data_IF_639443008014
#
_entry.id   IF_639443008014
#
_cell.length_a   1.000
_cell.length_b   1.000
_cell.length_c   1.000
_cell.angle_alpha   90.00
_cell.angle_beta   90.00
_cell.angle_gamma   90.00
#
_symmetry.space_group_name_H-M   'P 1'
#
loop_
_entity.id
_entity.type
_entity.pdbx_description
1 polymer ?
#
# COMPACT_ATOMS: atom_id res chain seq x y z
N UNK A 1 -1.22 -44.09 30.28
CA UNK A 1 -2.60 -44.49 29.42
C UNK A 1 -2.28 -43.81 28.40
N UNK A 2 -2.10 -44.18 27.05
CA UNK A 2 -1.86 -43.85 25.62
C UNK A 2 -0.59 -42.62 25.94
N UNK A 3 0.58 -43.12 25.01
CA UNK A 3 1.70 -42.43 24.34
C UNK A 3 1.26 -42.16 23.24
N UNK A 4 0.51 -41.11 22.93
CA UNK A 4 0.38 -40.52 21.78
C UNK A 4 1.87 -40.65 21.32
N UNK A 5 2.06 -41.31 20.07
CA UNK A 5 3.04 -40.78 18.99
C UNK A 5 2.63 -39.54 18.16
N UNK A 6 3.15 -38.19 18.71
CA UNK A 6 3.19 -37.10 17.89
C UNK A 6 3.74 -36.82 17.21
N UNK A 7 3.99 -36.70 15.66
CA UNK A 7 5.16 -36.93 14.77
C UNK A 7 6.34 -36.07 15.10
N UNK A 8 7.33 -36.52 14.56
CA UNK A 8 8.80 -36.05 14.92
C UNK A 8 8.58 -34.53 14.68
N UNK A 9 8.28 -34.39 13.18
CA UNK A 9 7.78 -32.77 12.59
C UNK A 9 6.66 -31.89 13.30
N UNK A 10 6.31 -32.76 14.13
CA UNK A 10 4.98 -31.45 14.71
C UNK A 10 6.11 -31.53 15.90
N UNK A 11 6.83 -32.10 16.68
CA UNK A 11 7.62 -31.12 17.91
C UNK A 11 8.49 -30.03 17.15
N UNK A 12 9.39 -30.15 16.67
CA UNK A 12 10.04 -29.46 15.77
C UNK A 12 9.53 -28.51 15.32
N UNK A 13 8.30 -28.38 14.60
CA UNK A 13 7.58 -27.16 13.75
C UNK A 13 7.28 -26.80 15.32
N UNK A 14 6.71 -27.16 16.19
CA UNK A 14 6.26 -26.58 17.32
C UNK A 14 7.18 -25.57 18.16
N UNK A 15 8.75 -26.26 18.57
CA UNK A 15 9.42 -25.40 18.86
C UNK A 15 9.73 -24.30 17.98
N UNK A 16 10.15 -24.86 16.55
CA UNK A 16 10.12 -23.40 15.64
C UNK A 16 9.30 -22.57 15.56
N UNK A 17 8.45 -22.44 15.79
CA UNK A 17 7.48 -21.58 15.83
C UNK A 17 6.75 -20.90 17.04
N UNK A 18 7.47 -21.58 18.24
CA UNK A 18 8.11 -20.97 19.73
C UNK A 18 9.08 -19.60 19.55
N UNK A 19 10.08 -20.00 18.55
CA UNK A 19 11.43 -18.99 18.37
C UNK A 19 10.95 -18.28 17.84
N UNK A 20 10.41 -18.74 16.36
CA UNK A 20 10.26 -17.43 15.51
C UNK A 20 9.30 -16.13 16.21
N UNK A 21 7.57 -16.92 16.75
CA UNK A 21 7.27 -15.56 17.57
C UNK A 21 7.87 -14.85 18.26
N UNK A 22 8.70 -15.50 19.60
CA UNK A 22 9.21 -14.76 20.63
C UNK A 22 10.64 -13.40 19.75
N UNK A 23 11.17 -14.46 18.96
CA UNK A 23 12.64 -13.38 18.36
C UNK A 23 12.21 -12.90 17.06
N UNK A 24 11.07 -12.68 16.97
CA UNK A 24 10.30 -11.61 15.82
C UNK A 24 11.55 -12.20 14.11
N UNK A 25 11.97 -13.00 14.30
CA UNK A 25 12.81 -13.24 12.98
C UNK A 25 12.60 -14.19 12.06
N UNK A 26 13.24 -14.38 10.96
CA UNK A 26 13.57 -15.47 9.90
C UNK A 26 13.82 -16.79 11.00
N UNK A 27 13.02 -17.79 10.67
CA UNK A 27 13.79 -19.20 11.35
C UNK A 27 13.58 -19.91 10.14
N UNK A 28 14.95 -20.59 10.03
CA UNK A 28 14.79 -22.38 9.01
C UNK A 28 15.31 -23.31 9.68
N UNK A 29 14.95 -24.22 9.31
CA UNK A 29 14.43 -25.46 10.18
C UNK A 29 15.31 -26.75 8.77
N UNK A 30 17.05 -27.22 8.78
CA UNK A 30 17.42 -27.86 7.66
C UNK A 30 17.80 -28.98 8.26
N UNK A 31 17.44 -29.97 7.64
CA UNK A 31 17.77 -31.53 8.10
C UNK A 31 18.62 -32.34 7.16
N UNK A 32 19.13 -33.10 7.27
CA UNK A 32 20.05 -33.95 5.97
C UNK A 32 18.95 -34.62 4.95
N UNK A 33 17.43 -34.30 4.99
CA UNK A 33 16.23 -34.79 4.23
C UNK A 33 15.32 -33.74 3.84
N UNK A 34 15.80 -32.97 2.57
CA UNK A 34 15.06 -31.69 2.40
C UNK A 34 13.77 -31.91 2.41
N UNK A 35 13.34 -33.31 2.58
CA UNK A 35 11.66 -33.06 2.52
C UNK A 35 11.26 -32.57 3.83
N UNK A 36 11.93 -32.45 4.84
CA UNK A 36 11.82 -31.88 6.54
C UNK A 36 12.24 -30.87 6.62
N UNK A 37 13.05 -30.26 5.85
CA UNK A 37 13.63 -28.84 6.16
C UNK A 37 12.26 -27.62 5.61
N UNK A 38 12.31 -26.48 6.60
CA UNK A 38 11.19 -25.73 6.29
C UNK A 38 11.83 -24.26 6.65
N UNK A 39 11.16 -23.51 6.05
CA UNK A 39 10.91 -21.66 6.65
C UNK A 39 9.74 -20.96 7.49
N UNK A 40 10.34 -20.47 8.70
CA UNK A 40 9.45 -19.24 9.25
C UNK A 40 9.68 -17.70 8.87
N UNK A 41 8.81 -17.28 8.01
CA UNK A 41 9.47 -15.90 7.07
C UNK A 41 8.26 -14.83 7.86
N UNK A 42 9.39 -13.72 8.57
CA UNK A 42 9.06 -12.14 8.83
C UNK A 42 8.98 -11.94 7.76
N UNK A 43 10.51 -11.58 6.97
CA UNK A 43 10.49 -10.92 5.85
C UNK A 43 11.28 -11.14 4.87
N UNK A 44 11.03 -11.28 3.77
CA UNK A 44 11.70 -11.79 2.75
C UNK A 44 13.32 -11.03 2.36
N UNK A 45 14.47 -11.84 1.94
CA UNK A 45 15.62 -11.27 1.45
C UNK A 45 15.38 -10.65 -0.10
N UNK A 46 16.36 -9.53 -0.16
CA UNK A 46 16.46 -9.02 -1.50
C UNK A 46 16.67 -10.55 -2.35
N UNK A 47 16.23 -10.58 -3.96
CA UNK A 47 16.30 -11.31 -4.46
C UNK A 47 18.61 -11.79 -4.61
N UNK A 48 18.66 -10.39 -4.69
CA UNK A 48 20.30 -10.07 -4.69
C UNK A 48 20.95 -11.44 -3.39
N UNK A 49 20.61 -11.70 -2.14
CA UNK A 49 21.10 -12.13 -1.23
C UNK A 49 20.51 -13.35 -1.72
N UNK A 50 19.92 -14.05 -2.39
CA UNK A 50 18.91 -15.63 -2.45
C UNK A 50 20.19 -16.37 -2.48
N UNK A 51 21.10 -16.25 -3.29
CA UNK A 51 22.24 -17.49 -3.22
C UNK A 51 23.07 -17.41 -2.31
N UNK A 52 23.90 -16.18 -1.59
CA UNK A 52 24.63 -16.38 -0.45
C UNK A 52 24.07 -16.94 0.78
N UNK A 53 22.57 -16.86 1.19
CA UNK A 53 21.86 -17.04 1.66
C UNK A 53 21.93 -18.50 2.11
N UNK A 54 21.61 -18.84 1.00
CA UNK A 54 21.71 -20.73 0.87
C UNK A 54 23.31 -21.30 0.88
N UNK A 55 24.11 -20.69 0.44
CA UNK A 55 25.58 -21.04 1.17
C UNK A 55 25.58 -20.58 2.22
N UNK A 56 25.49 -19.61 2.79
CA UNK A 56 25.31 -19.48 5.06
C UNK A 56 24.27 -20.64 5.04
N UNK A 57 23.61 -20.65 5.00
CA UNK A 57 22.55 -21.91 5.68
C UNK A 57 22.97 -23.06 5.54
N UNK A 58 23.79 -23.63 4.33
CA UNK A 58 24.63 -24.64 4.51
C UNK A 58 25.58 -24.73 4.82
N UNK A 59 26.60 -23.95 4.95
CA UNK A 59 27.86 -23.64 5.90
C UNK A 59 27.48 -24.32 7.74
N UNK A 60 26.36 -23.51 7.89
CA UNK A 60 25.66 -23.26 9.45
C UNK A 60 25.37 -24.62 9.90
N UNK A 61 24.41 -25.63 8.76
CA UNK A 61 24.24 -26.58 9.11
C UNK A 61 25.14 -27.63 8.75
N UNK A 62 26.22 -27.33 8.02
CA UNK A 62 27.29 -28.46 7.73
C UNK A 62 28.12 -28.50 9.13
N UNK A 63 28.44 -27.62 9.43
CA UNK A 63 29.41 -26.57 10.89
C UNK A 63 29.23 -27.45 12.22
N UNK A 64 27.50 -27.45 12.24
CA UNK A 64 26.77 -27.63 13.65
C UNK A 64 26.41 -29.36 13.93
N UNK A 65 26.69 -29.94 12.39
CA UNK A 65 26.16 -31.43 12.57
C UNK A 65 27.46 -32.53 13.08
N UNK A 66 28.30 -31.74 13.22
CA UNK A 66 29.39 -32.75 14.03
C UNK A 66 29.64 -32.19 15.03
N UNK A 67 28.70 -31.22 15.84
CA UNK A 67 29.31 -30.60 17.30
C UNK A 67 28.26 -31.09 18.70
N UNK A 68 28.58 -30.62 19.88
CA UNK A 68 27.92 -31.55 20.61
C UNK A 68 26.70 -30.47 20.66
N UNK A 69 25.59 -31.07 21.61
CA UNK A 69 24.25 -30.38 21.62
C UNK A 69 24.41 -29.19 22.30
N UNK A 70 25.16 -28.83 23.03
CA UNK A 70 26.02 -27.58 23.94
C UNK A 70 25.99 -26.28 23.17
N UNK A 71 26.43 -26.63 22.08
CA UNK A 71 26.77 -25.47 21.12
C UNK A 71 26.09 -24.55 20.19
N UNK A 72 26.22 -22.96 20.83
CA UNK A 72 25.41 -22.23 19.82
C UNK A 72 26.12 -21.49 19.38
N UNK A 73 26.00 -21.47 17.81
CA UNK A 73 26.73 -20.57 16.51
C UNK A 73 26.36 -19.06 16.79
N UNK A 74 27.13 -18.13 16.69
CA UNK A 74 26.94 -17.17 16.08
C UNK A 74 28.24 -17.14 14.69
N UNK A 75 27.14 -16.69 13.66
CA UNK A 75 27.70 -16.83 12.07
C UNK A 75 27.47 -15.49 11.35
N UNK A 76 28.71 -14.55 10.97
CA UNK A 76 28.56 -13.54 10.12
C UNK A 76 29.25 -13.57 8.90
N UNK A 77 28.57 -13.82 7.59
CA UNK A 77 28.70 -13.56 6.59
C UNK A 77 28.94 -12.52 5.75
N UNK A 78 29.54 -13.00 4.16
CA UNK A 78 30.26 -11.65 3.50
C UNK A 78 29.40 -10.73 3.43
N UNK A 79 27.91 -10.35 3.86
CA UNK A 79 26.95 -9.28 3.50
C UNK A 79 26.95 -8.58 5.23
N UNK A 80 28.11 -9.51 6.06
CA UNK A 80 27.76 -8.68 7.59
C UNK A 80 26.28 -8.79 8.19
N UNK A 81 25.23 -9.95 7.54
CA UNK A 81 24.56 -10.11 8.23
C UNK A 81 25.05 -11.42 9.26
N UNK A 82 24.14 -11.61 10.52
CA UNK A 82 24.29 -12.29 11.74
C UNK A 82 23.23 -13.01 11.42
N UNK A 83 23.68 -14.50 11.97
CA UNK A 83 22.67 -15.78 12.63
C UNK A 83 23.36 -16.41 13.40
N UNK A 84 21.91 -16.71 14.17
CA UNK A 84 22.14 -17.66 16.20
C UNK A 84 21.80 -18.94 14.53
N UNK A 85 22.62 -20.18 15.63
CA UNK A 85 21.78 -21.09 15.22
C UNK A 85 22.42 -22.46 16.15
N UNK A 86 21.47 -23.53 16.21
CA UNK A 86 21.57 -24.51 17.38
C UNK A 86 21.85 -25.53 16.33
N UNK A 87 22.05 -27.35 16.80
CA UNK A 87 21.82 -28.25 16.11
C UNK A 87 20.85 -28.91 17.00
N UNK A 88 19.59 -29.60 16.50
CA UNK A 88 18.59 -29.64 16.95
C UNK A 88 18.76 -31.52 17.27
N UNK A 89 18.70 -32.14 18.45
CA UNK A 89 19.13 -33.60 18.61
C UNK A 89 17.82 -34.61 19.20
N UNK A 90 17.70 -35.65 19.34
CA UNK A 90 16.82 -36.69 19.51
C UNK A 90 17.54 -37.92 20.25
N UNK A 91 17.62 -38.30 21.11
CA UNK A 91 18.24 -39.27 21.82
C UNK A 91 19.68 -39.72 21.14
N UNK A 92 20.38 -38.54 21.37
CA UNK A 92 21.64 -37.89 21.15
C UNK A 92 22.31 -38.11 19.42
N UNK A 93 21.21 -38.32 18.78
CA UNK A 93 21.24 -38.18 17.24
C UNK A 93 21.31 -37.03 16.64
N UNK A 94 21.77 -36.55 15.85
CA UNK A 94 21.58 -34.94 15.00
C UNK A 94 20.45 -35.40 14.55
N UNK A 95 19.70 -34.36 14.08
CA UNK A 95 18.37 -34.57 13.20
C UNK A 95 18.28 -33.15 12.53
N UNK A 96 18.66 -31.81 12.69
CA UNK A 96 18.71 -31.20 11.51
C UNK A 96 19.17 -29.61 12.60
N UNK A 97 19.08 -28.79 12.43
CA UNK A 97 19.49 -27.26 12.40
C UNK A 97 18.60 -26.71 12.20
N UNK A 98 18.18 -25.31 13.94
CA UNK A 98 17.39 -24.77 13.82
C UNK A 98 18.24 -23.06 14.04
N UNK A 99 18.50 -22.41 12.86
CA UNK A 99 18.62 -21.34 12.25
C UNK A 99 18.09 -19.70 12.43
N UNK A 100 18.66 -18.93 13.33
CA UNK A 100 17.39 -17.65 13.40
C UNK A 100 18.31 -16.65 13.01
N UNK A 101 17.47 -16.09 11.88
CA UNK A 101 18.12 -14.49 11.10
C UNK A 101 17.59 -14.17 9.75
N UNK A 102 18.18 -13.09 8.76
CA UNK A 102 19.13 -12.17 9.56
C UNK A 102 18.71 -11.76 10.29
N UNK A 103 20.02 -10.79 10.89
CA UNK A 103 19.70 -9.75 11.62
C UNK A 103 21.77 -8.79 11.88
N UNK A 104 21.10 -7.39 12.42
CA UNK A 104 22.43 -6.44 12.84
C UNK A 104 22.86 -6.42 13.59
N UNK A 105 24.16 -6.24 14.22
CA UNK A 105 25.01 -5.72 15.31
C UNK A 105 24.42 -4.42 15.82
N UNK A 106 24.82 -3.72 14.60
CA UNK A 106 25.11 -2.22 14.47
C UNK A 106 24.01 -1.56 13.60
N UNK A 107 23.76 -0.47 13.73
CA UNK A 107 22.95 0.77 12.93
C UNK A 107 23.94 0.64 11.34
N UNK A 108 23.25 0.44 10.34
CA UNK A 108 24.73 0.29 9.04
C UNK A 108 24.60 2.22 8.53
N UNK A 109 26.13 2.30 8.67
CA UNK A 109 26.47 3.57 8.08
C UNK A 109 26.85 3.66 6.79
N UNK A 110 27.12 4.87 6.01
CA UNK A 110 27.46 4.81 4.69
C UNK A 110 28.60 4.17 4.84
N UNK A 111 29.88 3.61 5.29
CA UNK A 111 30.77 2.88 5.28
C UNK A 111 30.70 1.41 5.43
N UNK A 112 29.75 0.80 6.26
CA UNK A 112 29.42 -0.63 6.17
C UNK A 112 28.77 -0.66 5.02
N UNK A 113 28.10 -0.19 4.19
CA UNK A 113 27.52 -0.54 3.22
C UNK A 113 28.67 -0.39 2.03
N UNK A 114 29.53 0.48 1.87
CA UNK A 114 30.46 0.65 1.07
C UNK A 114 31.26 -0.32 0.84
N UNK A 115 31.67 -0.92 2.47
CA UNK A 115 32.28 -2.29 2.46
C UNK A 115 31.60 -3.69 1.88
N UNK A 116 30.30 -3.67 2.43
CA UNK A 116 29.88 -4.63 1.38
C UNK A 116 29.25 -4.90 -0.12
N UNK A 117 29.27 -3.37 -0.61
CA UNK A 117 29.27 -3.74 -2.10
C UNK A 117 30.77 -3.78 -2.17
N UNK A 118 31.89 -3.51 -1.72
CA UNK A 118 33.61 -3.81 -2.15
C UNK A 118 33.81 -5.27 -1.84
N UNK A 119 33.12 -5.19 -0.89
CA UNK A 119 33.70 -6.96 -0.58
C UNK A 119 33.09 -8.10 -1.57
N UNK A 120 31.87 -8.10 -1.51
CA UNK A 120 30.81 -8.84 -2.71
C UNK A 120 31.03 -8.26 -4.31
N UNK A 121 31.75 -7.08 -4.70
CA UNK A 121 32.12 -6.90 -5.89
C UNK A 121 30.94 -6.51 -6.63
N UNK A 122 30.07 -5.70 -5.54
CA UNK A 122 28.75 -5.35 -6.78
C UNK A 122 28.73 -3.95 -7.28
N UNK A 123 27.98 -4.00 -8.36
CA UNK A 123 27.85 -2.82 -8.88
C UNK A 123 27.00 -1.69 -7.60
N UNK A 124 27.50 -0.57 -8.02
CA UNK A 124 26.93 0.74 -6.98
C UNK A 124 25.46 0.96 -7.24
N UNK A 125 25.05 0.79 -8.17
CA UNK A 125 23.33 0.74 -8.11
C UNK A 125 22.17 -0.03 -6.88
N UNK A 126 22.96 -0.90 -6.69
CA UNK A 126 22.72 -1.47 -5.35
C UNK A 126 22.45 -0.91 -4.25
N UNK A 127 23.39 0.31 -3.81
CA UNK A 127 23.58 0.83 -2.70
C UNK A 127 22.50 1.19 -2.20
N UNK A 128 21.77 1.95 -2.89
CA UNK A 128 20.29 2.37 -1.82
C UNK A 128 19.23 1.17 -1.47
N UNK A 129 18.89 -0.01 -2.67
CA UNK A 129 18.36 -1.32 -2.08
C UNK A 129 19.07 -2.05 -0.75
N UNK A 130 20.45 -2.25 -0.59
CA UNK A 130 21.20 -2.31 0.29
C UNK A 130 20.92 -1.92 1.73
N UNK A 131 21.19 -0.64 1.37
CA UNK A 131 20.89 0.24 2.58
C UNK A 131 19.13 0.04 3.31
N UNK A 132 18.34 0.43 2.09
CA UNK A 132 17.16 0.40 2.71
C UNK A 132 16.72 -1.22 3.52
N UNK A 133 17.42 -2.47 2.86
CA UNK A 133 17.26 -3.35 3.92
C UNK A 133 17.78 -4.00 4.60
N UNK A 134 19.12 -3.24 5.03
CA UNK A 134 19.65 -3.45 5.98
C UNK A 134 19.29 -2.45 7.03
N UNK A 135 18.37 -1.17 6.65
CA UNK A 135 17.37 -0.07 7.91
C UNK A 135 16.02 -1.14 8.64
N UNK A 136 15.65 -2.14 7.10
CA UNK A 136 14.24 -3.36 7.96
C UNK A 136 15.01 -4.02 8.51
N UNK A 137 16.31 -4.20 8.72
CA UNK A 137 16.53 -5.07 9.74
C UNK A 137 16.46 -5.00 11.21
N UNK A 138 15.93 -6.19 12.26
CA UNK A 138 16.31 -6.12 13.62
C UNK A 138 17.65 -6.14 14.14
N UNK A 139 17.75 -5.41 15.04
CA UNK A 139 19.03 -5.45 15.87
C UNK A 139 19.42 -5.54 16.97
N UNK A 140 20.57 -6.72 17.24
CA UNK A 140 20.64 -7.85 18.21
C UNK A 140 21.81 -7.17 19.03
N UNK A 141 21.94 -6.54 20.35
CA UNK A 141 23.04 -6.45 20.87
C UNK A 141 23.57 -8.36 21.54
N UNK A 142 24.87 -8.27 22.17
CA UNK A 142 25.30 -9.21 22.83
C UNK A 142 24.73 -10.13 23.49
N UNK A 143 23.52 -9.27 24.50
CA UNK A 143 22.91 -9.64 25.59
C UNK A 143 21.99 -10.54 24.59
N UNK A 144 20.89 -10.08 23.58
CA UNK A 144 20.25 -10.50 23.42
C UNK A 144 20.63 -11.51 22.57
N UNK A 145 22.14 -11.84 21.88
CA UNK A 145 22.50 -13.30 21.09
C UNK A 145 22.31 -14.24 22.19
N UNK A 146 23.05 -14.02 23.10
CA UNK A 146 23.16 -14.95 24.44
C UNK A 146 21.48 -15.64 24.61
N UNK A 147 20.85 -14.58 25.03
CA UNK A 147 19.45 -14.78 25.40
C UNK A 147 18.91 -15.34 24.75
N UNK A 148 18.85 -15.06 23.38
CA UNK A 148 18.01 -15.82 22.39
C UNK A 148 18.84 -17.20 22.13
N UNK A 149 20.27 -17.80 22.00
CA UNK A 149 20.54 -18.64 21.61
C UNK A 149 20.51 -19.77 22.79
N UNK A 150 20.34 -19.22 24.21
CA UNK A 150 20.09 -20.25 25.77
C UNK A 150 19.03 -20.38 25.09
N UNK A 151 17.96 -19.78 25.09
CA UNK A 151 16.62 -19.84 24.44
C UNK A 151 16.02 -20.75 23.62
N UNK A 152 16.77 -21.16 22.75
CA UNK A 152 16.73 -21.79 21.43
C UNK A 152 17.32 -23.30 22.06
N UNK A 153 18.68 -23.33 22.25
CA UNK A 153 18.76 -24.80 23.07
C UNK A 153 17.74 -25.28 24.00
N UNK A 154 17.24 -24.52 24.65
CA UNK A 154 16.71 -24.95 25.78
C UNK A 154 15.13 -25.30 25.50
N UNK A 155 14.89 -24.66 24.68
CA UNK A 155 13.81 -25.06 23.55
C UNK A 155 14.05 -26.61 23.18
N UNK A 156 15.06 -26.70 22.28
CA UNK A 156 15.24 -27.63 21.69
C UNK A 156 15.96 -28.91 22.70
N UNK A 157 16.07 -29.00 23.82
CA UNK A 157 16.50 -29.62 24.46
C UNK A 157 15.97 -29.98 25.97
N UNK A 158 15.90 -31.41 26.39
CA UNK A 158 16.01 -31.42 27.64
C UNK A 158 16.46 -32.91 28.27
N UNK A 159 17.74 -32.63 29.30
CA UNK A 159 17.00 -31.23 30.76
C UNK A 159 18.13 -30.63 30.19
N UNK A 160 17.57 -29.13 30.99
CA UNK A 160 18.52 -27.49 30.48
C UNK A 160 20.16 -28.07 30.17
N UNK A 161 20.74 -27.02 29.20
CA UNK A 161 21.67 -27.13 28.70
C UNK A 161 22.08 -25.70 28.53
N UNK A 162 23.25 -25.59 29.63
CA UNK A 162 24.24 -24.29 29.52
C UNK A 162 25.03 -24.04 28.20
N UNK A 163 24.57 -23.01 27.61
CA UNK A 163 25.21 -23.00 25.89
C UNK A 163 26.94 -22.29 26.02
N UNK A 164 26.99 -22.99 25.26
CA UNK A 164 28.68 -22.74 24.54
C UNK A 164 28.42 -21.98 23.67
N UNK A 165 28.69 -20.43 23.39
CA UNK A 165 28.89 -19.63 22.19
C UNK A 165 30.09 -19.67 21.29
N UNK A 166 29.65 -20.04 19.69
CA UNK A 166 30.64 -19.98 19.51
C UNK A 166 30.50 -19.11 18.18
N UNK A 167 31.67 -18.66 17.54
CA UNK A 167 31.67 -17.20 16.78
C UNK A 167 32.69 -17.96 15.20
N UNK A 168 32.15 -17.46 14.11
CA UNK A 168 32.43 -17.54 12.71
C UNK A 168 31.70 -16.75 12.01
N UNK A 169 32.86 -16.46 11.03
CA UNK A 169 33.12 -15.50 9.93
C UNK A 169 33.24 -16.18 8.22
N UNK A 170 32.86 -15.82 7.55
CA UNK A 170 32.94 -15.82 5.62
C UNK A 170 33.97 -15.15 5.55
N UNK A 171 35.42 -15.47 5.77
CA UNK A 171 36.26 -14.47 4.59
C UNK A 171 36.17 -14.77 3.01
N UNK A 172 35.74 -13.63 2.48
CA UNK A 172 35.82 -13.87 1.06
C UNK A 172 36.09 -15.30 0.14
N UNK A 173 35.16 -16.37 -0.17
CA UNK A 173 35.47 -17.21 -0.81
C UNK A 173 35.59 -16.52 -2.51
N UNK A 174 36.98 -16.77 -2.91
CA UNK A 174 37.31 -16.20 -4.22
C UNK A 174 36.06 -16.91 -5.46
N UNK A 175 35.67 -15.85 -5.98
CA UNK A 175 34.37 -15.76 -7.07
C UNK A 175 35.32 -15.86 -8.66
N UNK A 176 35.74 -16.94 -8.14
CA UNK A 176 36.35 -16.85 -9.86
C UNK A 176 35.41 -18.12 -10.49
N UNK A 177 34.53 -18.71 -10.16
CA UNK A 177 33.38 -19.00 -11.34
C UNK A 177 32.37 -18.18 -11.81
N UNK A 178 32.93 -17.72 -12.76
CA UNK A 178 31.51 -16.89 -13.89
C UNK A 178 30.53 -18.04 -14.38
N UNK A 179 29.49 -17.91 -13.95
CA UNK A 179 28.15 -17.58 -15.03
C UNK A 179 27.26 -16.29 -14.39
N UNK A 180 27.50 -15.31 -15.17
CA UNK A 180 26.90 -14.28 -14.66
C UNK A 180 25.58 -14.26 -14.71
N UNK A 181 24.15 -13.57 -14.06
CA UNK A 181 23.11 -13.35 -14.00
C UNK A 181 22.86 -12.31 -14.91
N UNK A 182 23.36 -11.91 -16.00
CA UNK A 182 22.93 -10.86 -17.03
C UNK A 182 21.17 -10.90 -17.35
N UNK A 183 20.46 -12.23 -17.41
CA UNK A 183 19.46 -12.81 -17.61
C UNK A 183 18.50 -11.85 -16.67
N UNK A 184 18.42 -12.51 -15.03
CA UNK A 184 17.45 -11.99 -14.03
C UNK A 184 17.71 -10.26 -14.21
N UNK A 185 18.83 -9.52 -14.21
CA UNK A 185 18.60 -8.41 -14.12
C UNK A 185 17.92 -7.39 -15.08
N UNK A 186 18.08 -7.85 -16.57
CA UNK A 186 17.04 -7.04 -17.44
C UNK A 186 15.61 -7.73 -17.18
N UNK A 187 15.83 -8.44 -16.60
CA UNK A 187 14.01 -9.01 -16.77
C UNK A 187 14.07 -8.35 -15.14
N UNK A 188 14.19 -7.93 -14.13
CA UNK A 188 13.66 -7.37 -13.13
C UNK A 188 13.60 -5.61 -13.59
N UNK A 189 14.74 -5.44 -14.12
CA UNK A 189 14.46 -3.76 -14.69
C UNK A 189 13.34 -3.50 -16.10
N UNK A 190 12.88 -4.39 -17.06
CA UNK A 190 12.24 -4.44 -17.69
C UNK A 190 10.95 -4.23 -17.24
N UNK A 191 10.97 -5.17 -15.99
CA UNK A 191 9.78 -6.03 -15.19
C UNK A 191 8.73 -4.03 -14.23
N UNK A 192 9.87 -3.58 -13.32
CA UNK A 192 9.93 -2.17 -12.87
C UNK A 192 9.79 -0.71 -14.12
N UNK A 193 10.13 -1.10 -14.91
CA UNK A 193 9.60 0.03 -16.09
C UNK A 193 8.32 -0.20 -16.87
N UNK A 194 7.85 -1.24 -17.08
CA UNK A 194 7.09 -1.83 -17.15
C UNK A 194 5.32 -1.78 -16.71
N UNK A 195 5.85 -1.76 -14.74
CA UNK A 195 5.03 -0.83 -14.18
C UNK A 195 4.54 0.16 -13.91
N UNK A 196 5.79 1.13 -14.23
CA UNK A 196 5.51 2.72 -14.40
C UNK A 196 4.81 3.20 -15.90
N UNK A 197 4.62 2.11 -16.67
CA UNK A 197 4.11 2.39 -17.99
C UNK A 197 2.88 1.65 -17.59
N UNK A 198 2.57 0.82 -17.05
CA UNK A 198 1.06 0.68 -17.01
C UNK A 198 0.55 1.03 -15.90
N UNK A 199 0.82 1.76 -14.69
CA UNK A 199 0.53 2.82 -14.01
C UNK A 199 -0.15 4.23 -14.59
N UNK A 200 1.39 4.86 -15.42
CA UNK A 200 0.94 5.96 -15.78
C UNK A 200 -0.37 6.16 -17.21
N UNK A 201 -0.57 4.56 -17.90
CA UNK A 201 -1.27 4.28 -18.52
C UNK A 201 -2.86 4.69 -18.24
N UNK A 202 -3.01 3.61 -16.73
CA UNK A 202 -4.02 3.70 -16.21
C UNK A 202 -4.76 5.49 -15.71
N UNK A 203 -3.32 5.93 -15.35
CA UNK A 203 -4.07 8.05 -15.12
C UNK A 203 -3.99 8.48 -15.85
N UNK A 204 -3.81 8.43 -16.95
CA UNK A 204 -3.78 8.61 -18.70
C UNK A 204 -5.33 8.62 -18.22
N UNK A 205 -5.80 7.38 -18.52
CA UNK A 205 -6.83 6.95 -18.71
C UNK A 205 -8.16 7.87 -17.93
N UNK A 206 -7.84 8.05 -16.71
CA UNK A 206 -8.56 8.16 -15.16
C UNK A 206 -8.73 9.89 -15.64
N UNK A 207 -7.83 10.29 -16.20
CA UNK A 207 -7.54 12.35 -16.63
C UNK A 207 -8.22 12.29 -17.68
N UNK A 208 -8.79 11.31 -18.58
CA UNK A 208 -9.46 11.39 -19.84
C UNK A 208 -10.97 11.00 -19.58
N UNK A 209 -11.24 10.57 -18.42
CA UNK A 209 -12.67 9.97 -17.86
C UNK A 209 -13.07 9.13 -18.88
N UNK A 210 -11.91 7.98 -18.95
CA UNK A 210 -12.41 7.11 -19.64
C UNK A 210 -12.27 5.79 -18.71
N UNK A 211 -13.44 4.84 -18.18
CA UNK A 211 -13.39 4.39 -17.18
C UNK A 211 -12.93 2.59 -17.98
N UNK A 212 -13.29 2.57 -19.19
CA UNK A 212 -13.08 1.08 -19.52
C UNK A 212 -11.60 0.86 -20.10
N UNK A 213 -10.64 2.02 -20.68
CA UNK A 213 -9.49 2.34 -21.11
C UNK A 213 -8.44 1.94 -18.99
N UNK A 214 -8.67 2.72 -17.99
CA UNK A 214 -8.42 2.66 -17.07
C UNK A 214 -8.37 1.34 -16.16
N UNK A 215 -9.69 0.33 -16.21
CA UNK A 215 -9.97 -1.38 -15.75
C UNK A 215 -9.10 -1.94 -16.73
N UNK A 216 -8.99 -1.61 -18.22
CA UNK A 216 -8.05 -2.87 -18.63
C UNK A 216 -6.54 -2.55 -18.14
N UNK A 217 -6.03 -1.28 -17.71
CA UNK A 217 -4.98 -1.02 -17.28
C UNK A 217 -4.89 -2.11 -15.60
N UNK A 218 -6.02 -1.82 -14.86
CA UNK A 218 -5.96 -1.96 -13.52
C UNK A 218 -5.98 -3.70 -13.12
N UNK A 219 -6.15 -4.57 -13.74
CA UNK A 219 -5.97 -5.86 -13.78
C UNK A 219 -4.11 -5.76 -13.66
N UNK A 220 -3.39 -5.36 -14.70
CA UNK A 220 -1.68 -4.97 -14.80
C UNK A 220 -1.44 -4.52 -13.72
N UNK A 221 -1.75 -4.02 -12.97
CA UNK A 221 -1.44 -2.74 -11.84
C UNK A 221 -1.09 -4.24 -10.70
N UNK A 222 -1.90 -5.18 -10.40
CA UNK A 222 -1.76 -6.02 -9.34
C UNK A 222 -0.47 -6.93 -8.71
N UNK A 223 0.69 -6.35 -9.67
CA UNK A 223 2.21 -6.66 -9.27
C UNK A 223 2.47 -6.56 -7.43
N UNK A 224 2.67 -7.55 -6.99
CA UNK A 224 4.01 -7.27 -6.16
C UNK A 224 3.57 -6.47 -4.57
N UNK A 225 2.12 -6.58 -4.23
CA UNK A 225 1.60 -5.75 -3.12
C UNK A 225 1.92 -6.40 -1.77
N UNK A 226 1.84 -7.79 -1.90
CA UNK A 226 1.92 -8.58 -0.66
C UNK A 226 3.37 -8.66 0.34
N UNK A 227 4.47 -8.05 -0.30
CA UNK A 227 5.86 -8.19 0.29
C UNK A 227 5.73 -6.46 1.12
N UNK A 228 5.24 -6.00 1.15
CA UNK A 228 5.12 -4.48 1.52
C UNK A 228 5.11 -4.40 3.08
N UNK A 229 4.21 -5.45 3.80
CA UNK A 229 3.54 -5.58 5.23
C UNK A 229 3.79 -7.39 5.40
N UNK A 230 4.92 -7.97 5.55
CA UNK A 230 4.22 -8.93 5.72
C UNK A 230 3.36 -9.65 6.92
N UNK A 231 2.57 -11.02 7.14
CA UNK A 231 1.94 -11.22 8.19
C UNK A 231 0.58 -10.18 7.91
N UNK A 232 0.55 -9.55 6.67
CA UNK A 232 -0.92 -8.52 7.38
C UNK A 232 -1.16 -8.23 6.20
N UNK A 233 -1.81 -9.51 5.03
CA UNK A 233 -2.18 -8.81 3.39
C UNK A 233 -2.95 -7.37 3.06
N UNK A 234 -3.84 -8.15 3.92
CA UNK A 234 -5.56 -6.38 4.18
C UNK A 234 -4.56 -5.58 4.43
N UNK A 235 -3.55 -5.46 5.19
CA UNK A 235 -3.03 -4.02 5.71
C UNK A 235 -2.29 -3.30 4.25
N UNK A 236 -1.63 -4.55 4.29
CA UNK A 236 -0.93 -3.89 2.93
C UNK A 236 -1.60 -3.76 2.11
N UNK A 237 -2.39 -4.61 1.75
CA UNK A 237 -3.36 -3.57 0.40
C UNK A 237 -4.38 -2.67 0.59
N UNK A 238 -4.86 -2.55 2.09
CA UNK A 238 -5.25 -1.00 2.57
C UNK A 238 -4.40 -0.16 2.01
N UNK A 239 -3.14 -0.29 2.40
CA UNK A 239 -2.06 0.91 2.05
C UNK A 239 -2.10 1.48 0.33
N UNK A 240 -1.71 0.11 -0.17
CA UNK A 240 -1.98 0.86 -1.78
C UNK A 240 -3.46 1.15 -2.09
N UNK A 241 -4.42 0.72 -1.40
CA UNK A 241 -5.44 1.56 -1.94
C UNK A 241 -5.70 2.60 -1.56
N UNK A 242 -4.92 3.53 -0.35
CA UNK A 242 -4.99 4.62 -0.05
C UNK A 242 -3.76 5.63 -0.96
N UNK A 243 -2.97 4.81 -1.45
CA UNK A 243 -1.59 5.46 -2.61
C UNK A 243 -2.65 5.54 -3.49
N UNK A 244 -3.52 4.32 -4.34
CA UNK A 244 -4.07 3.94 -5.08
C UNK A 244 -5.11 5.80 -5.46
N UNK A 245 -5.85 5.32 -4.25
CA UNK A 245 -6.93 6.70 -4.27
C UNK A 245 -6.03 8.06 -4.56
N UNK A 246 -4.74 8.33 -4.13
CA UNK A 246 -4.07 9.81 -4.19
C UNK A 246 -3.86 9.93 -5.75
N UNK A 247 -3.30 8.79 -6.21
CA UNK A 247 -3.25 8.62 -7.49
C UNK A 247 -4.20 9.02 -8.36
N UNK A 248 -5.93 8.54 -8.10
CA UNK A 248 -6.74 9.03 -8.77
C UNK A 248 -6.81 10.32 -8.54
N UNK A 249 -6.63 10.96 -7.38
CA UNK A 249 -6.74 12.26 -7.19
C UNK A 249 -6.07 13.16 -8.34
N UNK A 250 -5.19 12.95 -8.46
CA UNK A 250 -3.66 13.32 -9.18
C UNK A 250 -4.09 13.20 -10.54
N UNK A 251 -4.85 12.29 -11.03
CA UNK A 251 -5.25 12.01 -12.24
C UNK A 251 -6.21 12.81 -12.77
N UNK A 252 -7.32 12.98 -12.06
CA UNK A 252 -8.85 13.30 -12.43
C UNK A 252 -8.15 14.89 -11.82
N UNK A 253 -7.44 15.68 -11.46
CA UNK A 253 -7.15 16.92 -11.11
C UNK A 253 -6.18 17.52 -12.47
N UNK A 254 -5.25 16.22 -13.04
CA UNK A 254 -4.63 17.04 -14.59
C UNK A 254 -5.92 16.84 -15.24
N UNK A 255 -7.04 15.93 -15.02
CA UNK A 255 -8.16 15.81 -16.33
C UNK A 255 -9.08 17.57 -16.02
N UNK A 256 -8.53 18.18 -14.79
CA UNK A 256 -9.06 19.46 -14.92
C UNK A 256 -10.31 19.58 -13.97
N UNK A 257 -10.47 18.77 -12.81
CA UNK A 257 -11.52 18.59 -11.81
C UNK A 257 -10.90 19.88 -10.72
N UNK A 258 -11.66 20.32 -10.80
CA UNK A 258 -11.77 21.16 -9.25
C UNK A 258 -11.31 20.34 -8.14
N UNK A 259 -10.59 20.54 -7.36
CA UNK A 259 -10.26 20.05 -5.66
C UNK A 259 -11.27 19.69 -4.82
N UNK A 260 -12.26 20.88 -4.93
CA UNK A 260 -13.67 20.67 -3.90
C UNK A 260 -13.77 19.09 -4.47
N UNK A 261 -14.44 18.64 -5.47
CA UNK A 261 -14.65 17.73 -5.75
C UNK A 261 -14.23 16.11 -5.92
N UNK A 262 -12.67 16.78 -5.98
CA UNK A 262 -11.54 15.31 -5.55
C UNK A 262 -11.65 15.49 -4.43
N UNK A 263 -11.68 16.02 -3.17
CA UNK A 263 -11.41 15.87 -2.08
C UNK A 263 -12.49 15.38 -1.13
N UNK A 264 -13.71 15.88 -1.58
CA UNK A 264 -15.21 14.82 -1.77
C UNK A 264 -15.49 13.48 -1.56
N UNK A 265 -14.70 13.06 -2.78
CA UNK A 265 -14.76 11.87 -3.47
C UNK A 265 -13.38 10.95 -2.81
N UNK A 266 -12.50 11.75 -2.34
CA UNK A 266 -11.35 10.94 -1.79
C UNK A 266 -12.03 10.54 -0.75
N UNK A 267 -12.14 11.60 0.21
CA UNK A 267 -12.65 11.40 1.67
C UNK A 267 -13.68 10.02 2.10
N UNK A 268 -14.53 10.56 1.13
CA UNK A 268 -15.56 9.10 1.26
C UNK A 268 -14.53 8.18 0.83
N UNK A 269 -14.19 7.73 -0.03
CA UNK A 269 -12.89 6.65 -0.43
C UNK A 269 -11.90 6.08 0.38
N UNK A 270 -11.35 7.29 1.45
CA UNK A 270 -10.27 6.47 2.68
C UNK A 270 -11.70 6.03 3.53
N UNK A 271 -12.56 6.60 3.78
CA UNK A 271 -13.75 5.91 4.97
C UNK A 271 -13.42 4.39 4.71
N UNK A 272 -13.96 4.31 3.37
CA UNK A 272 -14.55 2.78 2.81
C UNK A 272 -13.41 1.81 2.82
N UNK A 273 -12.04 2.62 2.26
CA UNK A 273 -11.19 1.47 2.52
C UNK A 273 -10.68 1.43 4.25
N UNK A 274 -10.52 2.05 4.89
CA UNK A 274 -10.21 1.70 6.23
C UNK A 274 -11.61 0.97 6.72
N UNK A 275 -12.58 0.79 6.49
CA UNK A 275 -13.82 -0.18 7.28
C UNK A 275 -13.54 -1.42 6.59
N UNK A 276 -13.02 -1.57 5.63
CA UNK A 276 -13.23 -2.93 4.17
C UNK A 276 -12.32 -3.71 5.42
N UNK A 277 -12.76 -5.14 5.41
CA UNK A 277 -12.68 -6.49 6.19
C UNK A 277 -11.78 -7.66 5.44
N UNK A 278 -11.95 -7.13 4.04
CA UNK A 278 -11.74 -8.02 3.22
C UNK A 278 -10.71 -8.05 1.73
N UNK A 279 -10.17 -8.68 1.48
CA UNK A 279 -9.70 -8.70 0.07
C UNK A 279 -10.39 -8.58 -0.94
N UNK A 280 -11.36 -9.20 -1.26
CA UNK A 280 -12.45 -9.64 -2.59
C UNK A 280 -12.79 -7.90 -2.11
N UNK A 281 -13.94 -7.47 -1.53
CA UNK A 281 -13.92 -6.07 -0.81
C UNK A 281 -13.64 -4.98 -1.70
N UNK A 282 -11.90 -5.00 -0.97
CA UNK A 282 -10.89 -4.05 -1.47
C UNK A 282 -10.67 -3.89 -3.25
N UNK A 283 -10.40 -5.10 -3.62
CA UNK A 283 -10.63 -5.48 -5.07
C UNK A 283 -11.67 -4.64 -5.59
N UNK A 284 -12.94 -4.80 -5.58
CA UNK A 284 -14.21 -4.47 -5.80
C UNK A 284 -14.57 -3.11 -5.61
N UNK A 285 -14.02 -1.91 -4.29
CA UNK A 285 -13.62 -0.82 -4.09
C UNK A 285 -13.08 -0.21 -5.61
N UNK A 286 -11.83 -0.66 -5.66
CA UNK A 286 -10.54 0.05 -6.44
C UNK A 286 -11.33 -0.35 -7.91
N UNK A 287 -12.01 -1.02 -8.42
CA UNK A 287 -13.01 -1.41 -9.92
C UNK A 287 -14.01 -0.08 -9.78
N UNK A 288 -15.02 0.23 -8.30
CA UNK A 288 -15.75 1.46 -8.17
C UNK A 288 -14.77 2.90 -8.31
N UNK A 289 -13.87 2.90 -7.41
CA UNK A 289 -13.31 4.24 -7.11
C UNK A 289 -12.44 4.60 -8.76
N UNK A 290 -12.27 3.98 -9.54
CA UNK A 290 -11.52 3.99 -10.81
C UNK A 290 -13.02 4.71 -11.80
N UNK A 291 -14.42 4.12 -11.74
CA UNK A 291 -15.42 4.36 -12.39
C UNK A 291 -15.94 6.11 -11.73
N UNK A 292 -15.77 6.17 -10.37
CA UNK A 292 -16.56 7.52 -9.52
C UNK A 292 -15.65 8.79 -10.07
N UNK A 293 -14.22 8.42 -9.99
CA UNK A 293 -13.36 9.09 -10.47
C UNK A 293 -13.12 9.40 -11.91
N UNK A 294 -13.38 8.88 -12.75
CA UNK A 294 -13.71 8.91 -13.97
C UNK A 294 -15.16 9.87 -14.71
N UNK A 295 -15.98 9.26 -13.77
CA UNK A 295 -17.24 10.22 -13.76
C UNK A 295 -17.18 11.36 -13.55
N UNK A 296 -16.73 11.64 -12.13
CA UNK A 296 -15.94 13.20 -11.67
C UNK A 296 -15.32 14.05 -13.01
N UNK A 297 -14.12 13.12 -13.71
CA UNK A 297 -14.11 14.03 -14.57
C UNK A 297 -15.11 14.37 -15.77
N UNK A 298 -15.79 13.47 -16.65
CA UNK A 298 -16.72 13.57 -17.00
C UNK A 298 -17.72 14.44 -16.83
N UNK A 299 -18.15 14.85 -15.67
CA UNK A 299 -19.04 15.47 -15.13
C UNK A 299 -18.47 16.63 -14.71
N UNK A 300 -17.22 17.06 -14.46
CA UNK A 300 -16.58 18.80 -13.96
C UNK A 300 -15.35 18.84 -14.01
N UNK A 301 -15.17 18.37 -15.32
CA UNK A 301 -13.98 18.69 -15.71
C UNK A 301 -13.96 20.06 -16.27
N UNK A 302 -12.76 21.11 -16.37
CA UNK A 302 -12.53 22.15 -17.19
C UNK A 302 -11.79 22.44 -18.22
N UNK A 303 -10.96 21.02 -18.20
CA UNK A 303 -9.68 21.05 -18.95
C UNK A 303 -10.18 21.78 -20.65
N UNK A 304 -11.32 22.12 -21.11
CA UNK A 304 -11.30 21.92 -22.46
C UNK A 304 -11.85 23.32 -22.26
N UNK A 305 -12.33 24.26 -21.51
CA UNK A 305 -12.13 25.54 -21.41
C UNK A 305 -11.08 26.19 -21.02
N UNK A 306 -11.38 27.92 -21.70
CA UNK A 306 -10.47 28.89 -21.63
C UNK A 306 -9.69 29.26 -20.40
N UNK A 307 -9.00 29.86 -19.82
CA UNK A 307 -8.57 30.36 -18.01
C UNK A 307 -9.83 31.01 -17.73
N UNK A 308 -10.60 31.48 -18.10
CA UNK A 308 -11.12 32.92 -17.97
C UNK A 308 -12.15 32.30 -17.63
N UNK A 309 -12.94 30.87 -18.01
CA UNK A 309 -14.02 30.65 -17.76
C UNK A 309 -13.46 29.47 -16.87
N UNK A 310 -12.77 28.86 -16.77
CA UNK A 310 -12.08 28.15 -15.73
C UNK A 310 -11.54 28.91 -14.01
N UNK A 311 -11.53 29.74 -14.08
CA UNK A 311 -11.67 30.46 -13.00
C UNK A 311 -13.21 31.16 -12.52
N UNK A 312 -13.98 31.43 -13.45
CA UNK A 312 -15.06 31.66 -13.14
C UNK A 312 -15.56 30.59 -12.75
N UNK A 313 -15.88 29.64 -13.05
CA UNK A 313 -16.46 28.13 -12.77
C UNK A 313 -15.90 27.52 -11.08
N UNK A 314 -14.34 27.80 -10.79
CA UNK A 314 -14.12 27.71 -9.61
C UNK A 314 -14.54 28.65 -8.75
N UNK A 315 -14.32 30.24 -9.12
CA UNK A 315 -15.29 30.86 -8.22
C UNK A 315 -16.22 30.56 -7.85
N UNK A 316 -17.38 30.43 -8.67
CA UNK A 316 -18.65 30.16 -8.55
C UNK A 316 -18.52 28.39 -7.29
N UNK A 317 -18.10 27.78 -7.49
CA UNK A 317 -18.35 26.51 -6.74
C UNK A 317 -17.35 26.58 -5.43
N UNK A 318 -16.98 27.48 -5.20
CA UNK A 318 -16.34 27.91 -3.82
C UNK A 318 -17.11 28.89 -3.19
N UNK A 319 -17.78 29.78 -3.68
CA UNK A 319 -19.07 30.97 -3.15
C UNK A 319 -20.60 30.68 -3.53
N UNK A 320 -20.59 29.85 -4.23
CA UNK A 320 -22.15 29.56 -4.99
C UNK A 320 -23.63 29.76 -3.92
N UNK A 321 -23.06 29.29 -2.29
CA UNK A 321 -23.76 29.89 -1.55
C UNK A 321 -23.94 30.91 -0.82
N UNK A 322 -23.02 31.81 -1.79
CA UNK A 322 -23.41 33.43 -0.89
C UNK A 322 -24.08 34.02 -2.38
N UNK A 323 -24.64 35.40 -1.68
CA UNK A 323 -25.00 36.22 -2.72
C UNK A 323 -24.10 36.48 -3.68
N UNK A 324 -23.92 35.78 -5.32
CA UNK A 324 -22.65 36.00 -5.90
C UNK A 324 -23.36 36.92 -7.31
N UNK A 325 -22.87 37.65 -8.04
CA UNK A 325 -23.32 38.17 -9.30
C UNK A 325 -22.58 38.16 -10.24
N UNK A 326 -22.92 38.65 -11.31
CA UNK A 326 -21.99 38.35 -12.76
C UNK A 326 -20.81 39.37 -12.86
N UNK A 327 -21.30 40.45 -12.11
CA UNK A 327 -20.02 41.63 -11.91
C UNK A 327 -19.47 41.74 -10.80
N UNK A 328 -19.87 41.05 -9.40
CA UNK A 328 -19.38 40.29 -8.52
C UNK A 328 -17.74 39.30 -9.27
N UNK A 329 -18.42 37.98 -10.08
CA UNK A 329 -17.14 37.14 -10.53
C UNK A 329 -16.56 38.03 -11.80
N UNK A 330 -16.74 38.97 -12.73
CA UNK A 330 -16.02 39.73 -13.44
C UNK A 330 -14.78 40.51 -12.70
N UNK A 331 -15.34 41.22 -11.46
CA UNK A 331 -14.60 42.07 -10.67
C UNK A 331 -13.31 41.23 -10.49
N UNK A 332 -13.77 39.98 -9.47
CA UNK A 332 -12.51 39.22 -9.02
C UNK A 332 -11.79 38.23 -9.85
N UNK A 333 -12.11 38.14 -11.30
CA UNK A 333 -11.21 37.69 -12.09
C UNK A 333 -10.44 38.62 -13.16
N UNK A 334 -11.01 40.04 -12.50
CA UNK A 334 -10.28 41.43 -13.47
C UNK A 334 -10.43 41.28 -14.96
N UNK A 335 -11.86 41.20 -15.50
CA UNK A 335 -12.27 41.20 -16.48
C UNK A 335 -14.06 42.14 -16.36
N UNK A 336 -14.27 42.72 -17.40
CA UNK A 336 -15.92 43.40 -17.83
C UNK A 336 -16.74 42.49 -17.43
N UNK A 337 -18.28 42.56 -17.37
CA UNK A 337 -19.27 41.30 -17.05
C UNK A 337 -19.96 41.36 -18.70
N UNK A 338 -19.80 41.98 -19.71
CA UNK A 338 -20.11 41.82 -20.96
C UNK A 338 -18.86 40.84 -21.50
N UNK A 339 -17.84 40.93 -21.35
CA UNK A 339 -16.89 39.95 -21.96
C UNK A 339 -17.15 38.98 -21.40
N UNK A 340 -17.23 38.43 -20.49
CA UNK A 340 -17.70 36.62 -18.92
C UNK A 340 -18.90 36.73 -19.54
N UNK A 341 -19.91 37.04 -19.77
CA UNK A 341 -21.38 36.64 -20.07
C UNK A 341 -21.11 35.91 -21.29
N UNK A 342 -20.59 36.82 -22.19
CA UNK A 342 -20.33 36.16 -24.03
C UNK A 342 -20.17 35.46 -23.65
N UNK A 343 -18.60 35.39 -23.43
CA UNK A 343 -17.46 33.79 -23.31
C UNK A 343 -18.21 33.19 -22.19
N UNK A 344 -18.94 32.87 -21.52
CA UNK A 344 -19.65 31.71 -20.50
C UNK A 344 -20.19 31.03 -21.19
N UNK A 345 -21.09 31.74 -22.00
CA UNK A 345 -22.24 31.00 -22.97
C UNK A 345 -21.63 30.50 -23.99
N UNK A 346 -20.56 31.08 -24.71
CA UNK A 346 -20.09 30.51 -25.82
C UNK A 346 -19.58 29.25 -25.53
N UNK A 347 -18.95 29.05 -24.28
CA UNK A 347 -18.06 27.57 -23.87
C UNK A 347 -19.33 26.66 -22.73
N UNK A 348 -19.72 27.28 -22.59
CA UNK A 348 -20.47 26.37 -21.25
C UNK A 348 -21.90 26.01 -21.61
N UNK A 349 -22.70 26.90 -23.01
CA UNK A 349 -23.85 26.98 -23.61
C UNK A 349 -24.76 27.12 -22.26
N UNK A 350 -24.22 27.51 -21.44
CA UNK A 350 -25.38 28.07 -20.02
C UNK A 350 -24.82 29.69 -19.76
N UNK A 351 -25.77 30.65 -19.16
CA UNK A 351 -25.78 31.79 -19.00
C UNK A 351 -24.96 31.43 -16.89
N UNK A 352 -24.29 32.61 -16.80
CA UNK A 352 -23.77 32.49 -15.39
C UNK A 352 -24.80 32.10 -14.44
N UNK A 353 -25.76 32.94 -14.01
CA UNK A 353 -27.04 32.41 -13.24
C UNK A 353 -27.64 31.05 -13.11
N UNK A 354 -27.91 30.66 -14.40
CA UNK A 354 -28.41 29.32 -15.05
C UNK A 354 -27.36 28.33 -14.00
N UNK A 355 -25.87 28.57 -14.59
CA UNK A 355 -24.79 27.69 -13.87
C UNK A 355 -24.85 27.35 -12.37
N UNK A 356 -24.95 28.93 -11.86
CA UNK A 356 -25.08 28.72 -9.98
C UNK A 356 -26.17 28.37 -9.69
N UNK A 357 -27.16 28.39 -10.55
CA UNK A 357 -28.54 27.87 -9.90
C UNK A 357 -28.23 26.51 -10.22
N UNK A 358 -27.64 25.84 -11.29
CA UNK A 358 -27.41 24.02 -11.49
C UNK A 358 -27.00 23.76 -10.17
N UNK A 359 -25.63 24.52 -9.68
CA UNK A 359 -24.48 24.01 -8.80
C UNK A 359 -25.38 23.64 -7.69
N UNK A 360 -25.96 24.88 -7.28
CA UNK A 360 -26.99 24.95 -5.74
C UNK A 360 -27.73 24.11 -5.65
N UNK A 361 -28.48 23.29 -6.56
CA UNK A 361 -29.38 22.63 -6.84
C UNK A 361 -29.04 21.18 -6.86
N UNK A 362 -27.65 20.97 -7.75
CA UNK A 362 -27.09 19.75 -7.32
C UNK A 362 -26.50 19.53 -5.81
N UNK A 363 -25.91 20.78 -4.90
CA UNK A 363 -25.50 20.55 -3.15
C UNK A 363 -26.96 20.45 -2.87
N UNK A 364 -27.95 20.93 -3.56
CA UNK A 364 -29.40 20.48 -2.54
C UNK A 364 -29.31 19.13 -2.64
N UNK A 365 -29.45 18.37 -3.52
CA UNK A 365 -29.77 17.16 -3.91
C UNK A 365 -29.01 16.27 -2.84
N UNK A 366 -27.65 16.43 -2.77
CA UNK A 366 -26.77 15.60 -1.94
C UNK A 366 -27.21 15.63 -0.67
N UNK A 367 -27.37 17.37 -0.22
CA UNK A 367 -28.07 17.55 1.37
C UNK A 367 -29.57 16.93 1.41
N UNK A 368 -30.29 16.84 0.85
CA UNK A 368 -31.65 15.68 0.81
C UNK A 368 -31.08 14.14 1.01
N UNK A 369 -30.12 13.88 0.26
CA UNK A 369 -29.91 12.75 0.36
C UNK A 369 -29.14 11.87 1.64
N UNK A 370 -28.86 13.12 2.01
CA UNK A 370 -28.34 12.77 4.07
C UNK A 370 -29.93 12.87 4.40
N UNK A 371 -30.58 13.48 4.68
CA UNK A 371 -31.34 13.55 5.72
C UNK A 371 -31.47 14.47 6.83
N UNK A 372 -30.38 14.89 6.67
CA UNK A 372 -30.34 15.68 8.48
C UNK A 372 -30.85 16.75 8.48
N UNK A 373 -31.38 17.84 7.63
CA UNK A 373 -31.60 19.12 7.56
C UNK A 373 -33.33 19.19 6.51
N UNK A 374 -34.09 20.38 7.04
CA UNK A 374 -35.23 20.54 6.53
C UNK A 374 -35.27 20.72 5.18
N UNK A 375 -36.25 21.19 4.75
CA UNK A 375 -35.61 21.15 2.69
C UNK A 375 -35.80 22.81 2.89
N UNK A 376 -36.41 23.58 4.32
CA UNK A 376 -36.08 25.12 4.24
C UNK A 376 -34.65 25.41 4.47
N UNK A 377 -34.32 24.74 5.17
CA UNK A 377 -32.63 24.83 5.80
C UNK A 377 -31.46 24.58 4.69
N UNK A 378 -31.96 23.72 3.80
CA UNK A 378 -31.30 23.26 2.61
C UNK A 378 -31.19 24.29 1.77
N UNK A 379 -32.89 25.19 1.46
CA UNK A 379 -32.23 26.38 0.76
C UNK A 379 -31.88 27.52 1.44
N UNK A 380 -31.61 27.32 2.30
CA UNK A 380 -30.52 28.55 3.12
C UNK A 380 -29.24 28.77 3.02
N UNK A 381 -28.70 27.29 3.13
CA UNK A 381 -27.54 26.51 3.16
C UNK A 381 -26.57 26.85 2.04
N UNK A 382 -27.80 26.35 0.38
CA UNK A 382 -27.21 26.68 -0.54
C UNK A 382 -27.48 27.72 -0.95
N UNK A 383 -27.55 28.52 -0.41
CA UNK A 383 -27.69 30.19 -0.70
C UNK A 383 -29.32 31.16 -1.47
N UNK A 384 -30.21 30.06 -1.40
CA UNK A 384 -31.24 30.97 -1.20
C UNK A 384 -31.93 31.55 -0.21
N UNK A 385 -32.34 32.79 -0.53
CA UNK A 385 -32.98 33.36 0.51
C UNK A 385 -34.36 33.17 0.89
N UNK A 386 -34.77 32.85 -0.26
CA UNK A 386 -36.23 32.67 -0.82
C UNK A 386 -36.86 31.30 -0.93
N UNK A 387 -37.24 30.56 0.01
CA UNK A 387 -37.42 29.30 -0.13
C UNK A 387 -38.26 28.76 -1.39
N UNK A 388 -39.38 29.98 -1.82
CA UNK A 388 -40.50 29.34 -2.56
C UNK A 388 -39.72 29.71 -4.36
N UNK A 389 -38.98 30.56 -3.66
CA UNK A 389 -37.75 30.40 -4.77
C UNK A 389 -37.01 29.46 -5.44
N UNK A 390 -36.44 28.73 -4.50
CA UNK A 390 -35.72 27.66 -4.24
C UNK A 390 -36.36 26.72 -4.94
N UNK A 391 -38.09 26.26 -4.38
CA UNK A 391 -38.67 25.07 -4.84
C UNK A 391 -39.07 25.29 -6.00
N UNK A 392 -39.22 26.57 -6.93
CA UNK A 392 -39.81 26.57 -8.45
C UNK A 392 -38.44 26.09 -9.25
N UNK A 393 -37.17 26.75 -8.54
CA UNK A 393 -35.82 26.92 -10.13
C UNK A 393 -35.26 25.12 -9.42
N UNK A 394 -35.67 24.53 -8.30
CA UNK A 394 -35.56 22.73 -8.17
C UNK A 394 -36.18 22.37 -8.84
N UNK A 395 -37.47 22.33 -8.75
CA UNK A 395 -38.97 21.85 -9.39
C UNK A 395 -38.40 22.16 -11.45
N UNK A 396 -38.09 23.17 -11.65
CA UNK A 396 -37.15 23.44 -13.22
C UNK A 396 -36.28 22.80 -13.81
N UNK A 397 -35.39 22.28 -12.99
CA UNK A 397 -33.73 21.70 -12.93
C UNK A 397 -34.24 19.94 -13.17
N UNK A 398 -34.56 20.29 -12.09
CA UNK A 398 -35.14 18.29 -11.72
C UNK A 398 -36.39 17.57 -11.99
N UNK A 399 -37.32 18.62 -12.46
CA UNK A 399 -38.42 18.16 -12.84
C UNK A 399 -39.62 17.78 -11.64
N UNK A 400 -38.93 17.58 -10.29
CA UNK A 400 -39.69 17.63 -8.75
C UNK A 400 -39.59 18.42 -8.24
N UNK A 401 -40.50 18.53 -7.21
CA UNK A 401 -40.26 19.50 -5.91
C UNK A 401 -39.32 18.67 -4.78
N UNK A 402 -38.66 19.60 -3.99
CA UNK A 402 -37.75 18.94 -3.08
C UNK A 402 -38.14 17.85 -2.60
N UNK A 403 -39.05 18.08 -1.78
CA UNK A 403 -40.39 17.39 -1.12
C UNK A 403 -40.71 15.55 -1.68
N UNK A 404 -40.90 16.03 -3.35
CA UNK A 404 -41.12 14.73 -3.88
C UNK A 404 -39.49 14.22 -3.86
N UNK A 405 -38.39 14.96 -4.54
CA UNK A 405 -37.29 14.68 -4.54
C UNK A 405 -37.13 13.42 -3.00
N UNK A 406 -37.38 14.04 -1.75
CA UNK A 406 -36.92 13.59 -0.62
C UNK A 406 -37.37 12.13 -0.55
N UNK A 407 -38.90 12.03 -0.44
CA UNK A 407 -39.51 11.15 -0.73
C UNK A 407 -39.30 9.87 -1.78
N UNK A 408 -38.92 10.22 -2.49
CA UNK A 408 -37.79 9.23 -3.79
C UNK A 408 -36.72 8.91 -3.20
N UNK A 409 -36.22 9.38 -2.93
CA UNK A 409 -34.97 9.02 -2.07
C UNK A 409 -35.42 8.22 -0.82
N UNK A 410 -35.80 8.91 0.10
CA UNK A 410 -36.85 7.70 1.10
C UNK A 410 -36.76 5.95 0.90
N UNK A 411 -37.57 6.35 -0.01
CA UNK A 411 -38.27 5.04 -0.47
C UNK A 411 -37.18 4.07 -1.34
N UNK A 412 -35.77 4.26 -2.05
CA UNK A 412 -34.89 3.76 -2.64
C UNK A 412 -33.95 3.30 -1.49
N UNK A 413 -33.77 3.90 -0.05
CA UNK A 413 -33.17 4.08 0.85
C UNK A 413 -33.32 2.64 2.00
N UNK A 414 -34.92 2.40 1.83
CA UNK A 414 -35.93 1.66 2.68
C UNK A 414 -35.90 0.27 2.03
N UNK A 415 -35.81 0.41 0.50
CA UNK A 415 -35.31 -0.81 -0.24
C UNK A 415 -34.21 -1.88 -0.55
N UNK A 416 -32.82 -0.90 0.63
CA UNK A 416 -31.82 -1.50 0.29
C UNK A 416 -31.38 -2.34 1.35
N UNK A 417 -32.32 -1.78 2.66
CA UNK A 417 -32.16 -2.33 3.86
C UNK A 417 -33.31 -3.74 4.13
N UNK A 418 -33.84 -3.91 3.47
CA UNK A 418 -34.68 -5.25 2.97
C UNK A 418 -33.99 -6.15 2.37
#
# INVERSE_FOLDING_TARGET
MRVKNKNIDDTIYSICILIHQICKLNLEFISDSPSSSFELVNSQSPILLSNSKIETLTYIHNFLKNKSPNEILYHTDNFQLNYLAVGFFEKSQYKGTIIVGPFISTIPDNGFITKVIETNHLPLVHRLQLHEYYKSLPIFDVNDNKNVGNLMINLASNPFIYGNMLFSQNESLDINKKEKNDLNEKELFSAIELRYKIEKNLLNAVENGSTEKALKFKNSFQFAAVHRIPNNPLRAYKNLTFSFNTLLRIASERGGVSPIYIHNLSDKFAILIENISSMAQLEALQINMISEYCDLVNKFSTAGYSKIIRKTINYINLNFDNPISLSLIAENINITPSHLSRQFKKETNMNVTEFINKRRVEEAKFLIDQNDNSITEIALMVGYENHNYFCKVFKQITSLTPMDYLKMTQSKNSSKEQ
#
